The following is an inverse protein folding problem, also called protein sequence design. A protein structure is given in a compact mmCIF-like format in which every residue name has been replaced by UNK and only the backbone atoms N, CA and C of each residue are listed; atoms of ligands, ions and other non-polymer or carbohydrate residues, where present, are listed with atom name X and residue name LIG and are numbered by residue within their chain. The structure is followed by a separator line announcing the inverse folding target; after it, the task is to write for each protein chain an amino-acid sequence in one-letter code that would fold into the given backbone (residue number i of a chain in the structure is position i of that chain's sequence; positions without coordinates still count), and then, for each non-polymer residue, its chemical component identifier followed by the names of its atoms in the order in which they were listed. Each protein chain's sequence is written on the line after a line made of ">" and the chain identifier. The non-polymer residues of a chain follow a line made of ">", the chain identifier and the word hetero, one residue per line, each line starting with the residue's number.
data_IF_055263035339
#
_entry.id   IF_055263035339
#
_cell.length_a   1.000
_cell.length_b   1.000
_cell.length_c   1.000
_cell.angle_alpha   90.00
_cell.angle_beta   90.00
_cell.angle_gamma   90.00
#
_symmetry.space_group_name_H-M   'P 1'
#
loop_
_entity.id
_entity.type
_entity.pdbx_description
1 polymer ?
#
# COMPACT_ATOMS: atom_id res chain seq x y z
N UNK A 1 -9.61 32.26 31.74
CA UNK A 1 -8.60 32.48 32.23
C UNK A 1 -7.63 31.76 32.90
N UNK A 2 -6.75 31.13 32.26
CA UNK A 2 -5.50 32.11 31.46
C UNK A 2 -5.00 31.24 30.90
N UNK A 3 -5.00 31.47 28.28
CA UNK A 3 -4.34 30.68 28.20
C UNK A 3 -2.71 31.22 27.90
N UNK A 4 -1.61 30.62 27.86
CA UNK A 4 -1.02 31.13 26.71
C UNK A 4 0.14 29.91 26.15
N UNK A 5 0.26 30.02 25.21
CA UNK A 5 1.07 29.21 24.28
C UNK A 5 2.85 29.66 24.69
N UNK A 6 3.41 28.17 24.54
CA UNK A 6 5.03 28.61 23.68
C UNK A 6 5.93 27.83 24.40
N UNK A 7 6.41 27.35 22.92
CA UNK A 7 7.99 26.47 22.34
C UNK A 7 7.88 26.36 20.87
N UNK A 8 8.00 27.25 20.34
CA UNK A 8 8.44 27.34 18.45
C UNK A 8 9.95 27.10 18.17
N UNK A 9 10.48 26.49 18.19
CA UNK A 9 12.11 26.86 17.33
C UNK A 9 12.04 25.93 16.15
N UNK A 10 12.21 25.86 14.99
CA UNK A 10 12.92 26.32 14.60
C UNK A 10 14.27 26.24 13.69
N UNK A 11 14.45 25.65 12.56
CA UNK A 11 15.85 25.61 12.29
C UNK A 11 15.37 25.93 10.27
N UNK A 12 16.40 26.58 9.71
CA UNK A 12 16.15 27.08 8.39
C UNK A 12 17.18 26.57 7.66
N UNK A 13 16.38 26.41 6.15
CA UNK A 13 17.36 26.44 5.01
C UNK A 13 18.75 26.44 4.78
N UNK A 14 19.43 25.66 3.98
CA UNK A 14 20.78 26.22 3.41
C UNK A 14 20.33 25.61 1.83
N UNK A 15 19.97 26.87 1.56
CA UNK A 15 20.14 27.01 -0.54
C UNK A 15 21.97 26.87 -0.74
N UNK A 16 22.10 26.50 -1.90
CA UNK A 16 23.44 26.51 -1.99
C UNK A 16 23.93 25.87 -3.72
N UNK A 17 23.62 27.11 -4.36
CA UNK A 17 23.57 27.10 -6.41
C UNK A 17 25.36 26.88 -6.55
N UNK A 18 25.66 26.01 -7.32
CA UNK A 18 26.51 26.75 -8.28
C UNK A 18 26.38 26.31 -9.74
N UNK A 19 26.67 26.91 -10.43
CA UNK A 19 26.79 26.77 -12.15
C UNK A 19 27.98 26.26 -12.52
N UNK A 20 28.09 25.81 -13.72
CA UNK A 20 29.35 25.72 -14.72
C UNK A 20 28.43 25.54 -16.44
N UNK A 21 29.30 26.26 -17.15
CA UNK A 21 29.18 25.65 -18.50
C UNK A 21 30.13 24.70 -19.12
N UNK A 22 29.67 24.58 -20.35
CA UNK A 22 28.91 24.94 -21.89
C UNK A 22 27.98 23.32 -22.56
N UNK A 23 28.42 23.53 -24.08
CA UNK A 23 28.93 23.67 -25.55
C UNK A 23 28.06 24.08 -26.16
N UNK A 24 28.25 24.53 -26.89
CA UNK A 24 27.63 24.81 -28.42
C UNK A 24 27.86 23.71 -29.58
N UNK A 25 26.22 23.69 -30.26
CA UNK A 25 26.50 22.52 -31.34
C UNK A 25 25.55 22.56 -32.58
N UNK A 26 25.79 23.36 -33.61
CA UNK A 26 25.07 24.08 -34.54
C UNK A 26 25.30 22.85 -35.61
N UNK A 27 24.43 22.51 -36.49
CA UNK A 27 24.34 22.72 -37.87
C UNK A 27 23.07 22.45 -38.14
N UNK A 28 22.71 22.58 -40.05
CA UNK A 28 22.04 23.48 -40.79
C UNK A 28 21.68 23.22 -41.98
N UNK A 29 20.19 23.55 -42.72
CA UNK A 29 20.63 23.57 -44.58
C UNK A 29 19.70 22.00 -44.12
N UNK A 30 18.54 21.98 -44.85
CA UNK A 30 17.77 22.32 -46.25
C UNK A 30 18.03 21.08 -47.72
N UNK A 31 16.86 21.00 -47.98
CA UNK A 31 16.18 21.64 -48.67
C UNK A 31 14.71 20.29 -49.22
N UNK A 32 13.97 20.76 -50.37
CA UNK A 32 12.81 19.53 -50.56
C UNK A 32 13.12 18.99 -52.07
N UNK A 33 12.10 18.10 -52.18
CA UNK A 33 11.37 18.07 -53.23
C UNK A 33 10.26 16.64 -53.39
N UNK A 34 8.80 16.88 -54.28
CA UNK A 34 8.01 16.56 -54.56
C UNK A 34 8.03 15.30 -54.97
N UNK A 35 7.23 14.06 -54.88
CA UNK A 35 6.36 13.39 -56.05
C UNK A 35 5.11 12.81 -55.10
N UNK A 36 3.98 12.62 -56.20
CA UNK A 36 2.70 12.06 -55.60
C UNK A 36 3.01 10.42 -56.28
N UNK A 37 2.41 9.47 -55.74
CA UNK A 37 1.04 8.52 -55.91
C UNK A 37 0.22 8.26 -54.99
N UNK A 38 -0.77 7.38 -55.53
CA UNK A 38 -1.91 7.29 -54.91
C UNK A 38 -2.55 6.14 -53.82
N UNK A 39 -3.67 6.25 -53.37
CA UNK A 39 -4.52 5.30 -53.05
C UNK A 39 -3.94 4.33 -51.97
N UNK A 40 -3.74 4.60 -50.55
CA UNK A 40 -4.80 3.53 -49.67
C UNK A 40 -4.58 4.29 -48.15
N UNK A 41 -5.22 5.39 -48.45
CA UNK A 41 -5.35 6.40 -46.76
C UNK A 41 -6.78 5.42 -46.01
N UNK A 42 -6.55 4.53 -45.44
CA UNK A 42 -7.09 4.06 -44.51
C UNK A 42 -6.44 4.26 -42.71
N UNK A 43 -7.10 5.29 -42.65
CA UNK A 43 -6.90 6.10 -41.83
C UNK A 43 -5.69 5.47 -40.36
N UNK A 44 -4.24 5.15 -40.47
CA UNK A 44 -3.30 5.18 -39.07
C UNK A 44 -3.27 6.17 -38.64
N UNK A 45 -3.78 7.29 -38.61
CA UNK A 45 -4.06 8.12 -37.93
C UNK A 45 -4.93 7.71 -36.83
N UNK A 46 -6.20 7.15 -36.78
CA UNK A 46 -7.41 6.85 -36.15
C UNK A 46 -7.16 5.41 -35.50
N UNK A 47 -6.39 4.47 -35.79
CA UNK A 47 -5.82 3.43 -35.09
C UNK A 47 -4.51 4.36 -34.19
N UNK A 48 -3.76 5.17 -34.43
CA UNK A 48 -2.73 5.38 -33.76
C UNK A 48 -3.38 6.39 -32.34
N UNK A 49 -4.52 7.39 -32.64
CA UNK A 49 -5.38 7.66 -31.65
C UNK A 49 -6.10 7.18 -30.88
N UNK A 50 -6.60 5.78 -31.30
CA UNK A 50 -6.98 4.76 -30.50
C UNK A 50 -6.38 4.41 -29.21
N UNK A 51 -4.89 3.61 -30.06
CA UNK A 51 -4.17 3.13 -29.02
C UNK A 51 -3.59 4.24 -27.93
N UNK A 52 -3.32 5.68 -28.62
CA UNK A 52 -3.09 6.49 -27.33
C UNK A 52 -4.14 7.22 -26.56
N UNK A 53 -5.49 6.85 -26.78
CA UNK A 53 -6.39 7.66 -26.05
C UNK A 53 -6.37 6.26 -25.11
N UNK A 54 -6.81 5.07 -25.46
CA UNK A 54 -6.53 3.58 -24.72
C UNK A 54 -5.53 3.69 -24.20
N UNK A 55 -4.14 3.89 -24.14
CA UNK A 55 -3.37 4.39 -22.92
C UNK A 55 -2.76 5.60 -22.13
N UNK A 56 -4.33 6.47 -22.48
CA UNK A 56 -3.92 7.36 -21.44
C UNK A 56 -5.24 7.20 -20.78
N UNK A 57 -6.43 6.65 -21.28
CA UNK A 57 -7.19 6.43 -20.11
C UNK A 57 -6.31 5.23 -18.83
N UNK A 58 -6.02 4.41 -19.32
CA UNK A 58 -5.25 3.52 -18.61
C UNK A 58 -4.32 4.18 -17.36
N UNK A 59 -4.48 5.68 -17.53
CA UNK A 59 -3.56 6.34 -16.57
C UNK A 59 -4.30 7.46 -15.97
N UNK A 60 -5.29 7.94 -15.85
CA UNK A 60 -5.99 8.88 -15.49
C UNK A 60 -7.28 8.99 -15.34
N UNK A 61 -7.71 8.27 -13.80
CA UNK A 61 -8.98 8.57 -13.55
C UNK A 61 -9.38 10.22 -13.40
N UNK A 62 -9.92 10.95 -14.26
CA UNK A 62 -9.82 12.23 -14.55
C UNK A 62 -11.10 12.88 -13.76
N UNK A 63 -10.42 14.12 -12.58
CA UNK A 63 -11.42 15.05 -12.57
C UNK A 63 -11.17 16.20 -13.55
N UNK A 64 -12.48 16.98 -14.71
CA UNK A 64 -12.52 17.05 -15.52
C UNK A 64 -12.70 18.74 -14.76
N UNK A 65 -11.64 19.73 -14.95
CA UNK A 65 -12.22 20.57 -14.35
C UNK A 65 -11.83 21.68 -15.45
N UNK A 66 -12.86 22.21 -15.96
CA UNK A 66 -12.69 22.95 -17.39
C UNK A 66 -12.75 24.62 -16.99
N UNK A 67 -11.85 25.11 -17.50
CA UNK A 67 -11.25 26.77 -17.18
C UNK A 67 -11.13 27.28 -18.38
N UNK A 68 -12.27 28.28 -18.86
CA UNK A 68 -12.68 29.09 -19.70
C UNK A 68 -12.03 30.09 -19.73
N UNK A 69 -10.98 30.84 -20.43
CA UNK A 69 -10.27 32.05 -20.69
C UNK A 69 -10.89 32.14 -22.03
N UNK A 70 -11.07 33.95 -22.22
CA UNK A 70 -11.66 34.63 -23.72
C UNK A 70 -11.07 33.90 -25.20
N UNK A 71 -12.13 33.99 -25.55
CA UNK A 71 -11.73 33.32 -27.03
C UNK A 71 -11.31 31.73 -27.34
N UNK A 72 -12.60 31.10 -27.39
CA UNK A 72 -12.21 29.76 -28.33
C UNK A 72 -11.42 28.52 -27.83
N UNK A 73 -10.65 29.16 -27.02
CA UNK A 73 -9.38 28.21 -26.28
C UNK A 73 -9.67 27.42 -25.04
N UNK A 74 -9.73 25.68 -25.21
CA UNK A 74 -10.01 24.82 -24.01
C UNK A 74 -8.66 24.56 -23.44
N UNK A 75 -7.82 25.16 -21.91
CA UNK A 75 -7.21 24.81 -21.61
C UNK A 75 -7.53 23.11 -20.53
N UNK A 76 -7.15 21.99 -20.76
CA UNK A 76 -7.07 21.00 -20.35
C UNK A 76 -5.82 20.85 -19.43
N UNK A 77 -5.83 20.85 -18.37
CA UNK A 77 -5.52 20.64 -17.34
C UNK A 77 -5.35 19.31 -16.73
N UNK A 78 -4.59 18.09 -17.16
CA UNK A 78 -4.64 16.97 -16.49
C UNK A 78 -4.10 16.85 -14.93
N UNK A 79 -4.61 16.98 -13.65
CA UNK A 79 -3.58 16.00 -12.33
C UNK A 79 -3.68 14.51 -12.80
N UNK A 80 -1.90 14.40 -13.12
CA UNK A 80 -1.98 13.22 -12.69
C UNK A 80 -2.78 13.03 -11.31
N UNK A 81 -3.53 11.87 -11.18
CA UNK A 81 -3.77 11.16 -10.06
C UNK A 81 -2.79 10.81 -8.99
N UNK A 82 -2.77 11.14 -7.88
CA UNK A 82 -1.00 10.79 -6.92
C UNK A 82 -0.93 9.13 -6.59
N UNK A 83 -0.10 8.37 -7.36
CA UNK A 83 -0.04 7.46 -7.04
C UNK A 83 -0.32 6.33 -5.36
N UNK A 84 0.02 7.02 -4.58
CA UNK A 84 0.04 7.27 -3.57
C UNK A 84 -1.78 7.01 -2.81
N UNK A 85 -2.85 8.29 -3.65
CA UNK A 85 -3.86 8.41 -3.40
C UNK A 85 -5.00 6.65 -3.24
N UNK A 86 -5.91 6.31 -2.32
CA UNK A 86 -6.84 5.54 -2.24
C UNK A 86 -7.57 5.31 -3.37
N UNK A 87 -7.69 4.60 -4.24
CA UNK A 87 -9.05 4.08 -4.93
C UNK A 87 -10.00 3.31 -3.87
N UNK A 88 -10.92 4.03 -3.42
CA UNK A 88 -12.35 3.72 -3.03
C UNK A 88 -13.20 2.53 -3.98
N UNK A 89 -13.37 1.03 -3.35
CA UNK A 89 -14.28 0.04 -4.63
C UNK A 89 -15.09 -0.57 -3.44
N UNK A 90 -16.28 -1.09 -3.67
CA UNK A 90 -17.12 -1.79 -3.31
C UNK A 90 -17.12 -2.93 -3.74
N UNK A 91 -16.38 -4.26 -3.45
CA UNK A 91 -16.58 -5.57 -3.74
C UNK A 91 -17.54 -6.45 -3.27
N UNK A 92 -18.32 -7.07 -4.28
CA UNK A 92 -19.33 -7.85 -3.52
C UNK A 92 -18.76 -9.35 -3.43
N UNK A 93 -19.07 -9.87 -2.24
CA UNK A 93 -18.76 -11.31 -2.12
C UNK A 93 -19.88 -12.09 -1.74
N UNK A 94 -20.20 -13.02 -1.41
CA UNK A 94 -21.02 -13.99 -1.42
C UNK A 94 -22.72 -12.81 -0.48
N UNK A 95 -23.16 -12.06 -1.24
CA UNK A 95 -23.85 -11.15 -0.79
C UNK A 95 -23.91 -9.65 0.35
N UNK A 96 -22.47 -10.08 0.54
CA UNK A 96 -21.79 -8.89 1.75
C UNK A 96 -21.06 -8.28 0.67
N UNK A 97 -21.43 -6.60 1.00
CA UNK A 97 -20.62 -5.18 0.55
C UNK A 97 -19.28 -5.74 1.55
N UNK A 98 -18.47 -5.48 0.57
CA UNK A 98 -16.90 -5.14 1.06
C UNK A 98 -16.06 -3.89 0.56
N UNK A 99 -15.94 -2.84 1.47
CA UNK A 99 -15.43 -1.82 1.11
C UNK A 99 -13.87 -2.12 1.06
N UNK A 100 -13.27 -1.80 0.06
CA UNK A 100 -11.59 -1.75 -0.45
C UNK A 100 -11.02 -0.73 -0.28
N UNK A 101 -10.57 -0.25 0.36
CA UNK A 101 -9.68 0.82 -0.06
C UNK A 101 -8.19 0.25 -0.52
N UNK A 102 -7.48 0.74 -1.64
CA UNK A 102 -6.23 0.67 -1.66
C UNK A 102 -5.34 1.83 -3.15
N UNK A 103 -4.46 1.24 -3.15
CA UNK A 103 -3.31 2.45 -3.81
C UNK A 103 -2.27 1.45 -4.55
N UNK A 104 -1.71 1.39 -5.32
CA UNK A 104 -0.33 0.62 -5.80
C UNK A 104 0.03 -0.64 -4.96
N UNK A 105 0.54 -0.10 -3.55
CA UNK A 105 0.95 -0.51 -2.69
C UNK A 105 0.56 -1.10 -0.96
N UNK A 106 -1.09 -0.08 -0.91
CA UNK A 106 -1.56 -0.30 0.05
C UNK A 106 -2.93 -1.48 -0.43
N UNK A 107 -3.14 -2.12 0.56
CA UNK A 107 -4.51 -2.65 0.68
C UNK A 107 -5.24 -2.83 1.84
N UNK A 108 -6.40 -1.87 2.17
CA UNK A 108 -7.38 -1.79 3.15
C UNK A 108 -8.28 -2.35 3.30
N UNK A 109 -8.78 -3.30 3.85
CA UNK A 109 -10.19 -3.83 3.84
C UNK A 109 -10.50 -3.75 5.66
N UNK A 110 -10.22 -2.55 6.30
CA UNK A 110 -10.74 -2.63 7.83
C UNK A 110 -12.19 -2.37 7.86
N UNK A 111 -12.87 -2.22 9.06
CA UNK A 111 -14.12 -1.88 8.81
C UNK A 111 -15.29 -2.70 8.39
N UNK A 112 -15.22 -4.36 7.83
CA UNK A 112 -15.83 -4.60 6.89
C UNK A 112 -16.57 -6.03 8.01
N UNK A 113 -16.42 -6.09 8.95
CA UNK A 113 -17.21 -7.06 9.76
C UNK A 113 -16.45 -8.62 9.43
N UNK A 114 -15.16 -8.75 8.83
CA UNK A 114 -14.86 -9.64 8.21
C UNK A 114 -14.61 -10.76 9.37
N UNK A 115 -15.39 -12.15 9.23
CA UNK A 115 -14.81 -13.57 9.40
C UNK A 115 -13.63 -14.11 9.57
N UNK A 116 -13.55 -14.04 7.78
CA UNK A 116 -12.19 -14.35 6.97
C UNK A 116 -12.17 -13.61 5.98
N UNK A 117 -10.78 -13.87 5.31
CA UNK A 117 -10.48 -13.32 4.07
C UNK A 117 -10.42 -14.27 3.01
N UNK A 118 -11.00 -16.01 2.82
CA UNK A 118 -10.55 -15.96 1.92
C UNK A 118 -10.60 -16.12 0.26
N UNK A 119 -11.49 -14.99 0.26
CA UNK A 119 -11.63 -14.20 -0.72
C UNK A 119 -10.38 -13.08 -1.73
N UNK A 120 -9.34 -13.22 -0.38
CA UNK A 120 -8.32 -12.48 -0.91
C UNK A 120 -7.78 -12.33 -2.37
N UNK A 121 -7.67 -13.71 -2.87
CA UNK A 121 -7.61 -13.84 -4.44
C UNK A 121 -7.94 -13.51 -5.32
N UNK A 122 -9.28 -13.43 -4.97
CA UNK A 122 -10.65 -12.96 -6.05
C UNK A 122 -10.30 -11.38 -5.94
N UNK A 123 -10.17 -10.70 -4.65
CA UNK A 123 -10.05 -9.24 -4.40
C UNK A 123 -8.72 -8.98 -5.07
N UNK A 124 -7.59 -9.18 -5.24
CA UNK A 124 -6.52 -8.83 -6.08
C UNK A 124 -6.51 -8.63 -6.99
N UNK A 125 -7.37 -9.98 -7.91
CA UNK A 125 -7.66 -10.53 -9.32
C UNK A 125 -8.72 -9.22 -9.85
N UNK A 126 -9.18 -8.78 -9.16
CA UNK A 126 -10.56 -7.60 -9.21
C UNK A 126 -9.63 -6.29 -9.42
N UNK A 127 -9.08 -5.74 -8.61
CA UNK A 127 -7.99 -4.64 -8.07
C UNK A 127 -7.16 -4.56 -9.45
N UNK A 128 -6.30 -5.42 -9.64
CA UNK A 128 -5.20 -5.81 -10.65
C UNK A 128 -5.74 -6.19 -11.95
N UNK A 129 -7.04 -6.22 -12.63
CA UNK A 129 -7.66 -6.96 -13.51
C UNK A 129 -7.21 -6.52 -14.79
N UNK A 130 -6.89 -5.24 -14.48
CA UNK A 130 -6.26 -4.32 -16.20
C UNK A 130 -4.81 -4.54 -16.14
N UNK A 131 -4.10 -5.54 -15.64
CA UNK A 131 -2.48 -5.70 -15.79
C UNK A 131 -2.18 -7.07 -16.52
N UNK A 132 -3.42 -8.16 -16.57
CA UNK A 132 -3.09 -9.52 -16.99
C UNK A 132 -1.51 -10.22 -16.41
N UNK A 133 -1.31 -10.06 -15.10
CA UNK A 133 -0.50 -10.37 -14.27
C UNK A 133 -1.12 -11.96 -13.79
N UNK A 134 0.07 -12.34 -13.66
CA UNK A 134 0.10 -13.77 -12.38
C UNK A 134 -0.28 -13.61 -11.24
N UNK A 135 -1.26 -14.04 -10.29
CA UNK A 135 -1.63 -13.72 -9.02
C UNK A 135 -0.48 -13.65 -7.88
N UNK A 136 0.46 -14.45 -8.28
CA UNK A 136 1.74 -14.12 -7.39
C UNK A 136 2.86 -13.05 -7.35
N UNK A 137 2.75 -11.97 -8.36
CA UNK A 137 2.89 -10.81 -8.74
C UNK A 137 2.09 -9.92 -8.35
N UNK A 138 0.71 -10.41 -8.12
CA UNK A 138 -0.33 -9.35 -7.30
C UNK A 138 0.35 -9.03 -5.88
N UNK A 139 0.02 -10.13 -5.17
CA UNK A 139 0.91 -10.39 -3.74
C UNK A 139 2.14 -9.57 -3.59
N UNK A 140 3.11 -9.61 -4.57
CA UNK A 140 4.23 -9.22 -4.67
C UNK A 140 4.05 -7.33 -4.40
N UNK A 141 2.95 -6.72 -5.06
CA UNK A 141 3.08 -5.17 -4.80
C UNK A 141 2.98 -4.94 -3.42
N UNK A 142 2.55 -5.46 -2.74
CA UNK A 142 1.49 -5.13 -1.10
C UNK A 142 2.55 -4.92 -0.43
N UNK A 143 2.65 -3.93 0.13
CA UNK A 143 3.51 -3.37 1.11
C UNK A 143 3.38 -3.09 2.62
N UNK A 144 1.75 -2.70 2.49
CA UNK A 144 0.85 -2.81 3.91
C UNK A 144 -0.35 -3.32 3.62
N UNK A 145 -1.01 -4.00 4.14
CA UNK A 145 -2.21 -4.43 4.51
C UNK A 145 -2.89 -4.18 6.02
N UNK A 146 -3.93 -3.38 5.82
CA UNK A 146 -4.55 -3.36 7.03
C UNK A 146 -5.90 -3.84 6.99
N UNK A 147 -6.26 -4.83 7.87
CA UNK A 147 -7.20 -5.24 7.99
C UNK A 147 -8.06 -5.32 9.58
N UNK A 148 -7.90 -4.15 10.29
CA UNK A 148 -8.43 -3.96 11.27
C UNK A 148 -9.64 -3.60 11.66
N UNK A 149 -10.47 -3.77 12.57
CA UNK A 149 -11.78 -3.41 13.14
C UNK A 149 -12.33 -4.50 12.19
N UNK A 150 -12.46 -5.85 12.29
CA UNK A 150 -13.38 -6.71 11.81
C UNK A 150 -13.02 -7.99 12.75
N UNK A 151 -13.86 -9.17 12.29
CA UNK A 151 -13.99 -10.44 13.22
C UNK A 151 -13.36 -11.61 13.10
N UNK A 152 -11.85 -11.15 12.58
CA UNK A 152 -11.17 -12.76 12.28
C UNK A 152 -10.76 -12.96 13.24
N UNK A 153 -10.64 -14.52 13.46
CA UNK A 153 -10.47 -15.65 14.51
C UNK A 153 -9.30 -15.54 14.61
N UNK A 154 -9.01 -16.19 13.12
CA UNK A 154 -7.77 -17.01 13.08
C UNK A 154 -6.98 -16.05 11.68
N UNK A 155 -5.19 -16.48 11.32
CA UNK A 155 -4.51 -15.51 10.21
C UNK A 155 -4.61 -16.86 9.50
N UNK A 156 -5.19 -16.62 7.61
CA UNK A 156 -5.03 -17.12 6.89
C UNK A 156 -4.14 -17.41 6.36
N UNK A 157 -3.71 -18.19 5.33
CA UNK A 157 -2.33 -18.22 4.83
C UNK A 157 -2.45 -17.51 3.37
N UNK A 158 -3.28 -17.17 2.88
CA UNK A 158 -3.00 -16.35 2.04
C UNK A 158 -2.32 -15.26 2.33
N UNK A 159 -2.39 -14.13 3.53
CA UNK A 159 -1.19 -13.79 4.12
C UNK A 159 0.44 -13.88 3.81
N UNK A 160 0.68 -15.42 3.91
CA UNK A 160 1.54 -15.83 3.67
C UNK A 160 2.56 -15.37 2.61
N UNK A 161 1.75 -15.65 1.40
CA UNK A 161 1.82 -15.22 0.28
C UNK A 161 2.27 -13.67 -0.18
N UNK A 162 2.06 -12.68 0.95
CA UNK A 162 2.65 -11.33 1.05
C UNK A 162 3.97 -11.07 0.92
N UNK A 163 4.79 -11.76 0.65
CA UNK A 163 6.26 -11.78 0.85
C UNK A 163 6.44 -10.23 0.79
N UNK A 164 6.57 -9.46 0.45
CA UNK A 164 6.83 -7.89 0.56
C UNK A 164 6.14 -7.13 1.60
N UNK A 165 5.37 -7.75 2.28
CA UNK A 165 4.24 -7.09 3.48
C UNK A 165 5.36 -6.46 4.41
N UNK A 166 5.53 -4.94 4.65
CA UNK A 166 6.32 -4.40 5.78
C UNK A 166 5.27 -3.74 6.71
N UNK A 167 3.97 -3.69 6.93
CA UNK A 167 3.40 -3.14 7.73
C UNK A 167 1.97 -3.87 7.63
N UNK A 168 1.35 -4.43 8.89
CA UNK A 168 0.21 -5.20 9.03
C UNK A 168 -0.56 -4.74 9.85
N UNK A 169 -1.64 -3.97 9.73
CA UNK A 169 -2.84 -3.75 10.59
C UNK A 169 -3.66 -5.20 10.92
N UNK A 170 -3.52 -5.98 12.13
CA UNK A 170 -4.55 -6.48 12.74
C UNK A 170 -5.47 -6.47 14.13
N UNK A 171 -5.38 -5.28 14.26
CA UNK A 171 -5.91 -4.85 15.75
C UNK A 171 -7.85 -4.55 15.93
N UNK A 172 -8.32 -4.52 16.92
CA UNK A 172 -9.49 -4.87 16.90
C UNK A 172 -10.32 -5.99 16.16
N UNK A 173 -9.71 -6.90 16.35
CA UNK A 173 -10.12 -8.31 15.72
C UNK A 173 -10.07 -9.64 17.03
N UNK A 174 -10.80 -10.65 16.52
CA UNK A 174 -10.82 -11.56 17.29
C UNK A 174 -9.88 -12.46 17.66
N UNK A 175 -8.46 -12.58 17.25
CA UNK A 175 -7.06 -13.52 17.28
C UNK A 175 -7.10 -13.85 19.16
N UNK A 176 -7.31 -14.93 19.46
CA UNK A 176 -7.32 -15.50 20.58
C UNK A 176 -5.81 -16.81 20.62
N UNK A 177 -5.26 -17.19 19.91
CA UNK A 177 -4.26 -17.97 19.82
C UNK A 177 -3.29 -17.87 19.11
N UNK A 178 -2.27 -17.61 19.69
CA UNK A 178 -0.49 -17.25 19.50
C UNK A 178 0.21 -17.80 18.31
N UNK A 179 -0.29 -19.07 17.92
CA UNK A 179 0.30 -20.07 17.11
C UNK A 179 -0.19 -19.71 15.34
N UNK A 180 -1.52 -18.53 15.47
CA UNK A 180 -1.71 -17.72 14.24
C UNK A 180 -0.54 -16.89 13.87
N UNK A 181 -0.28 -16.02 15.17
CA UNK A 181 1.04 -14.98 15.41
C UNK A 181 2.10 -15.75 14.97
N UNK A 182 2.43 -17.02 15.22
CA UNK A 182 3.95 -17.87 14.85
C UNK A 182 3.64 -17.69 13.30
N UNK A 183 2.98 -18.01 12.82
CA UNK A 183 2.32 -17.95 11.33
C UNK A 183 3.11 -16.75 10.39
N UNK A 184 3.02 -15.75 11.12
CA UNK A 184 3.24 -14.65 10.00
C UNK A 184 5.16 -14.07 10.38
N UNK A 185 5.88 -15.09 11.03
CA UNK A 185 7.19 -15.49 11.01
C UNK A 185 7.81 -15.81 9.39
N UNK A 186 7.02 -16.40 8.40
CA UNK A 186 7.43 -16.66 6.99
C UNK A 186 7.15 -14.87 6.56
N UNK A 187 6.86 -13.69 6.99
CA UNK A 187 6.86 -12.69 6.51
C UNK A 187 8.08 -11.66 6.98
N UNK A 188 9.20 -12.26 6.67
CA UNK A 188 10.84 -11.90 6.60
C UNK A 188 10.78 -10.18 6.22
N UNK A 189 9.71 -9.54 5.56
CA UNK A 189 9.53 -8.07 5.08
C UNK A 189 8.89 -7.56 6.23
N UNK A 190 7.90 -8.12 7.44
CA UNK A 190 7.19 -6.87 8.11
C UNK A 190 7.95 -6.65 9.04
N UNK A 191 7.73 -5.48 9.29
CA UNK A 191 8.35 -4.33 10.03
C UNK A 191 7.62 -3.57 11.05
N UNK A 192 6.52 -3.57 11.11
CA UNK A 192 5.23 -2.47 12.10
C UNK A 192 4.24 -3.96 12.03
N UNK A 193 3.55 -4.01 13.04
CA UNK A 193 2.73 -4.69 12.93
C UNK A 193 1.75 -4.49 14.41
N UNK A 194 0.11 -4.85 14.62
CA UNK A 194 -0.54 -4.10 15.44
C UNK A 194 -1.71 -5.30 15.65
N UNK A 195 -2.04 -5.91 16.93
CA UNK A 195 -2.64 -7.12 17.35
C UNK A 195 -3.51 -6.87 18.83
N UNK A 196 -3.07 -5.20 19.35
CA UNK A 196 -3.79 -5.02 19.94
C UNK A 196 -5.59 -4.97 19.88
N UNK A 197 -6.23 -4.67 21.00
CA UNK A 197 -7.58 -5.26 20.85
C UNK A 197 -7.95 -6.50 20.02
N UNK A 198 -7.41 -7.35 21.05
CA UNK A 198 -7.68 -9.04 20.26
C UNK A 198 -8.01 -9.72 21.46
N UNK A 199 -8.09 -10.82 22.11
CA UNK A 199 -8.42 -11.27 22.86
C UNK A 199 -6.91 -12.30 23.33
N UNK A 200 -6.04 -12.63 22.43
CA UNK A 200 -4.59 -12.64 22.85
C UNK A 200 -4.01 -12.03 24.04
N UNK A 201 -4.77 -10.48 23.48
CA UNK A 201 -4.03 -9.46 24.91
C UNK A 201 -4.60 -9.76 26.00
N UNK A 202 -5.39 -10.57 26.44
CA UNK A 202 -6.34 -10.69 27.83
C UNK A 202 -5.58 -11.85 28.16
N UNK A 203 -5.39 -13.28 27.35
CA UNK A 203 -5.21 -14.39 27.46
C UNK A 203 -3.35 -14.32 28.18
N UNK A 204 -2.77 -14.37 27.36
CA UNK A 204 -1.38 -13.69 27.71
C UNK A 204 -1.02 -12.74 28.99
N UNK A 205 -2.17 -11.56 28.71
CA UNK A 205 -1.71 -10.32 29.60
C UNK A 205 -0.41 -9.62 29.54
N UNK A 206 0.76 -9.41 31.01
CA UNK A 206 1.89 -8.94 30.72
C UNK A 206 2.71 -9.68 30.13
N UNK A 207 2.39 -10.63 29.57
CA UNK A 207 3.80 -11.55 28.65
C UNK A 207 3.23 -11.43 27.15
N UNK A 208 1.73 -10.90 26.94
CA UNK A 208 1.15 -10.35 25.43
C UNK A 208 2.36 -9.96 24.52
N UNK A 209 2.85 -8.89 25.13
CA UNK A 209 3.78 -8.19 24.02
C UNK A 209 5.52 -8.59 24.03
N UNK A 210 5.99 -9.96 24.79
CA UNK A 210 7.01 -10.26 25.09
C UNK A 210 6.89 -11.36 24.30
N UNK A 211 6.25 -12.35 24.24
CA UNK A 211 5.63 -13.34 23.43
C UNK A 211 5.79 -13.16 21.99
N UNK A 212 4.76 -11.77 21.34
CA UNK A 212 4.57 -11.52 19.72
C UNK A 212 5.80 -11.24 19.56
N UNK A 213 6.81 -10.14 20.53
CA UNK A 213 8.17 -10.01 19.96
C UNK A 213 9.25 -11.14 19.86
N UNK A 214 9.06 -11.99 20.47
CA UNK A 214 9.97 -13.69 20.49
C UNK A 214 9.56 -14.32 19.88
N UNK A 215 8.10 -14.25 18.98
CA UNK A 215 8.03 -15.22 17.81
C UNK A 215 7.73 -14.58 17.00
N UNK A 216 8.26 -12.84 16.66
CA UNK A 216 8.39 -12.41 15.43
C UNK A 216 9.22 -11.29 15.54
N UNK A 217 10.87 -12.14 15.70
CA UNK A 217 11.75 -11.07 16.45
C UNK A 217 11.93 -10.35 14.70
N UNK A 218 11.84 -10.75 13.76
CA UNK A 218 12.16 -9.82 12.27
C UNK A 218 10.90 -7.92 12.27
N UNK A 219 10.32 -8.29 13.30
CA UNK A 219 9.72 -6.80 13.57
C UNK A 219 10.22 -5.84 14.47
N UNK A 220 9.98 -4.58 14.02
CA UNK A 220 10.14 -3.18 14.58
C UNK A 220 9.70 -2.54 15.61
N UNK A 221 8.50 -2.88 15.21
CA UNK A 221 7.16 -2.15 15.78
C UNK A 221 6.18 -2.54 16.34
N UNK A 222 5.58 -2.62 17.16
CA UNK A 222 4.50 -3.66 17.44
C UNK A 222 3.56 -2.71 18.38
N UNK A 223 2.11 -2.65 18.14
CA UNK A 223 0.68 -1.81 18.56
C UNK A 223 1.35 -0.61 18.75
N UNK A 224 2.10 0.12 17.31
CA UNK A 224 2.44 1.29 17.14
C UNK A 224 3.59 1.76 17.99
N UNK A 225 4.48 0.97 18.81
CA UNK A 225 5.36 1.46 20.02
C UNK A 225 6.49 0.67 19.33
N UNK A 226 7.41 1.02 18.70
CA UNK A 226 9.09 1.01 18.59
C UNK A 226 9.53 -0.19 19.60
N UNK A 227 9.79 -1.37 19.03
CA UNK A 227 10.67 -2.35 19.95
C UNK A 227 12.15 -2.10 20.19
N UNK A 228 12.68 -2.10 21.17
CA UNK A 228 14.20 -1.40 21.59
C UNK A 228 14.72 -2.94 21.66
N UNK A 229 16.14 -2.81 21.58
CA UNK A 229 17.21 -4.29 21.79
C UNK A 229 17.08 -4.83 23.23
N UNK A 230 16.91 -4.19 24.14
CA UNK A 230 16.94 -4.59 25.40
C UNK A 230 15.45 -5.04 25.84
N UNK A 231 14.61 -5.17 25.10
CA UNK A 231 12.99 -5.67 25.25
C UNK A 231 12.81 -6.86 24.48
N UNK A 232 13.98 -7.05 23.08
CA UNK A 232 14.05 -8.28 22.06
C UNK A 232 14.74 -9.03 23.23
N UNK A 233 15.53 -8.54 23.96
CA UNK A 233 17.22 -9.71 24.62
C UNK A 233 15.90 -9.87 25.91
N UNK A 234 14.93 -9.29 26.41
CA UNK A 234 14.03 -9.51 27.50
C UNK A 234 12.76 -10.44 27.18
N UNK A 235 12.30 -10.67 25.77
CA UNK A 235 11.55 -11.51 25.26
C UNK A 235 11.57 -12.61 25.11
N UNK A 236 13.11 -12.97 24.77
CA UNK A 236 13.42 -14.24 24.87
C UNK A 236 13.59 -15.15 26.51
N UNK A 237 14.01 -13.84 27.29
CA UNK A 237 14.56 -14.32 28.40
C UNK A 237 12.72 -15.09 28.80
N UNK A 238 11.82 -13.50 28.74
CA UNK A 238 10.38 -13.94 29.20
C UNK A 238 9.47 -15.11 28.67
N UNK A 239 9.82 -15.41 27.30
CA UNK A 239 9.22 -16.54 26.80
C UNK A 239 9.84 -17.70 27.06
N UNK A 240 11.11 -17.99 27.48
CA UNK A 240 11.63 -19.31 28.41
C UNK A 240 11.30 -19.76 29.33
N UNK A 241 11.16 -18.40 30.45
CA UNK A 241 10.88 -18.61 31.55
C UNK A 241 9.56 -19.21 31.86
N UNK A 242 8.56 -18.54 30.85
CA UNK A 242 7.46 -18.82 31.03
C UNK A 242 6.39 -19.78 29.96
N UNK A 243 7.16 -20.30 29.07
CA UNK A 243 6.26 -20.74 28.12
C UNK A 243 5.19 -21.92 28.38
N UNK A 244 5.82 -22.86 29.60
CA UNK A 244 5.45 -24.06 29.82
C UNK A 244 4.25 -23.54 30.77
N UNK A 245 4.34 -22.20 31.68
CA UNK A 245 2.99 -21.93 32.38
C UNK A 245 1.70 -22.15 30.89
N UNK A 246 2.21 -21.47 29.84
CA UNK A 246 0.85 -20.95 28.68
C UNK A 246 1.03 -22.45 28.07
N UNK A 247 1.53 -23.63 28.26
CA UNK A 247 1.51 -24.56 26.98
C UNK A 247 1.96 -24.22 25.55
N UNK A 248 3.25 -23.15 25.68
CA UNK A 248 3.96 -22.56 24.56
C UNK A 248 4.78 -23.70 24.31
N UNK A 249 5.44 -23.90 22.55
CA UNK A 249 6.81 -24.18 22.05
C UNK A 249 7.51 -23.79 21.46
#
# INVERSE_FOLDING_TARGET
>A
MCDFNSLELSYKEYDGSHTFYETNGSLSYESNEESENSDNRRNVSDTLNKDRNNKVEKYIKLENTLKIWGGTNKAITFKRKDDNELTKTIYNYNNKEIHVSNNISVLNLNNNNLEHINFLDDILIHIYKHKNLEIHILYLNIITLDISFNNLEDINDSILNLHNLKVLYLHSNKIQNIVQVKKLQALLKLKKFTIENNPIMDIYNKFYRHFIIHYLPQIRSLDFHDISKIEKNKSDITFNTHKYKFNLE
#
